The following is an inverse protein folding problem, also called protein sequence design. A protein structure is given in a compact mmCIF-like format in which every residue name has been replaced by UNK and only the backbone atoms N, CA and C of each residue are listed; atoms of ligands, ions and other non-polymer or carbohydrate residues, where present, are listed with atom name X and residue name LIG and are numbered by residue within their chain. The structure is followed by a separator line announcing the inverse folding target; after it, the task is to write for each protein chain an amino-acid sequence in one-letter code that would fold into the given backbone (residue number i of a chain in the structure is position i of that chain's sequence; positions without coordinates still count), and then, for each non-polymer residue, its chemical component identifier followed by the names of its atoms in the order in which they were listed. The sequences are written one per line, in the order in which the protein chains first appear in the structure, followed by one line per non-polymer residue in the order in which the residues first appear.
data_IF_828503955620
#
_entry.id   IF_828503955620
#
_cell.length_a   1.000
_cell.length_b   1.000
_cell.length_c   1.000
_cell.angle_alpha   90.00
_cell.angle_beta   90.00
_cell.angle_gamma   90.00
#
_symmetry.space_group_name_H-M   'P 1'
#
loop_
_entity.id
_entity.type
_entity.pdbx_description
1 polymer ?
#
# COMPACT_ATOMS: atom_id res chain seq x y z
N UNK A 1 -20.88 -1.89 -7.49
CA UNK A 1 -21.10 -1.85 -5.78
C UNK A 1 -19.88 -0.67 -5.30
N UNK A 2 -20.76 0.11 -4.94
CA UNK A 2 -20.10 1.10 -4.08
C UNK A 2 -19.00 0.37 -2.78
N UNK A 3 -18.33 1.38 -2.66
CA UNK A 3 -16.91 1.00 -2.03
C UNK A 3 -17.50 0.73 -0.28
N UNK A 4 -17.58 -0.21 0.40
CA UNK A 4 -17.30 -0.73 1.97
C UNK A 4 -16.35 -0.36 2.60
N UNK A 5 -16.72 1.04 3.47
CA UNK A 5 -15.03 1.57 4.45
C UNK A 5 -14.63 0.21 5.37
N UNK A 6 -13.81 -0.20 5.72
CA UNK A 6 -13.01 -0.71 6.90
C UNK A 6 -12.07 -0.31 7.46
N UNK A 7 -11.27 -1.35 8.23
CA UNK A 7 -10.33 -1.13 8.89
C UNK A 7 -9.31 -1.70 8.46
N UNK A 8 -7.96 -1.45 8.16
CA UNK A 8 -6.59 -1.98 7.70
C UNK A 8 -6.01 -2.19 8.53
N UNK A 9 -4.95 -3.01 8.87
CA UNK A 9 -3.96 -3.86 9.67
C UNK A 9 -2.73 -4.03 9.45
N UNK A 10 -1.50 -3.66 9.93
CA UNK A 10 -0.34 -4.78 9.82
C UNK A 10 -0.48 -5.38 11.05
N UNK A 11 -0.13 -6.78 11.17
CA UNK A 11 0.51 -7.15 12.21
C UNK A 11 1.38 -8.27 11.69
N UNK A 12 2.33 -8.38 13.12
CA UNK A 12 3.77 -9.12 12.79
C UNK A 12 3.53 -9.80 14.20
N UNK A 13 3.78 -11.31 13.51
CA UNK A 13 4.29 -12.11 14.46
C UNK A 13 5.03 -12.70 14.12
N UNK A 14 6.64 -12.92 14.75
CA UNK A 14 7.72 -13.38 14.55
C UNK A 14 8.12 -12.71 13.71
N UNK A 15 8.66 -13.16 12.52
CA UNK A 15 8.79 -12.95 11.25
C UNK A 15 8.21 -12.95 9.95
N UNK A 16 6.68 -13.53 10.59
CA UNK A 16 5.84 -13.35 9.34
C UNK A 16 4.61 -11.89 9.57
N UNK A 17 4.82 -10.87 8.59
CA UNK A 17 3.65 -9.91 8.61
C UNK A 17 2.71 -10.90 7.67
N UNK A 18 1.60 -9.84 8.21
CA UNK A 18 0.17 -10.40 7.64
C UNK A 18 -0.25 -8.90 7.83
N UNK A 19 -0.96 -8.50 6.37
CA UNK A 19 -1.94 -7.53 6.02
C UNK A 19 -3.44 -8.01 6.24
N UNK A 20 -4.03 -7.20 7.16
CA UNK A 20 -5.87 -7.52 7.45
C UNK A 20 -6.77 -6.36 7.11
N UNK A 21 -7.45 -6.80 6.47
CA UNK A 21 -9.13 -5.66 6.16
C UNK A 21 -10.12 -5.93 6.30
N UNK A 22 -11.04 -5.64 7.37
CA UNK A 22 -12.05 -5.81 7.78
C UNK A 22 -12.99 -4.84 7.78
N UNK A 23 -14.15 -5.59 7.10
CA UNK A 23 -15.61 -4.07 6.95
C UNK A 23 -16.00 -3.60 8.30
N UNK A 24 -16.46 -2.40 8.17
CA UNK A 24 -16.54 -1.80 9.91
C UNK A 24 -17.85 -2.68 10.24
N UNK A 25 -18.96 -3.19 9.60
CA UNK A 25 -19.80 -4.10 10.08
C UNK A 25 -19.66 -5.40 10.59
N UNK A 26 -18.52 -5.37 10.47
CA UNK A 26 -18.07 -6.91 11.85
C UNK A 26 -17.48 -6.27 12.67
N UNK A 27 -16.79 -4.79 12.92
CA UNK A 27 -16.12 -4.13 14.18
C UNK A 27 -17.16 -3.19 14.86
N UNK A 28 -17.86 -2.77 14.50
CA UNK A 28 -18.86 -1.93 15.27
C UNK A 28 -19.94 -2.39 15.58
N UNK A 29 -20.13 -3.80 15.84
CA UNK A 29 -21.11 -4.78 16.77
C UNK A 29 -22.78 -4.44 15.62
N UNK A 30 -22.91 -3.96 14.65
CA UNK A 30 -24.06 -3.58 14.01
C UNK A 30 -24.66 -4.61 13.28
N UNK A 31 -24.20 -5.88 13.43
CA UNK A 31 -24.52 -6.89 13.00
C UNK A 31 -24.94 -8.01 14.20
N UNK A 32 -26.28 -8.30 14.65
CA UNK A 32 -26.90 -8.91 15.43
C UNK A 32 -25.60 -10.42 15.90
N UNK A 33 -25.83 -10.35 17.50
CA UNK A 33 -24.64 -11.90 17.78
C UNK A 33 -25.85 -13.10 16.97
N UNK A 34 -26.66 -13.92 16.21
CA UNK A 34 -27.20 -14.75 15.64
C UNK A 34 -26.60 -14.75 14.19
N UNK A 35 -26.41 -13.69 13.48
CA UNK A 35 -26.13 -13.24 12.30
C UNK A 35 -24.64 -12.82 11.97
N UNK A 36 -23.82 -12.79 13.19
CA UNK A 36 -22.76 -12.20 12.57
C UNK A 36 -21.37 -13.10 11.97
N UNK A 37 -21.90 -14.97 12.80
CA UNK A 37 -20.86 -15.54 12.25
C UNK A 37 -21.30 -15.94 10.64
N UNK A 38 -22.48 -15.45 9.83
CA UNK A 38 -23.11 -15.97 8.91
C UNK A 38 -23.13 -14.27 8.06
N UNK A 39 -22.39 -13.51 8.50
CA UNK A 39 -22.84 -12.20 7.83
C UNK A 39 -22.27 -12.54 6.53
N UNK A 40 -22.86 -11.94 5.63
CA UNK A 40 -22.13 -11.63 4.18
C UNK A 40 -20.91 -10.47 3.97
N UNK A 41 -20.50 -9.84 4.83
CA UNK A 41 -19.54 -9.14 4.88
C UNK A 41 -17.70 -10.09 5.67
N UNK A 42 -17.91 -11.27 6.04
CA UNK A 42 -17.10 -12.22 6.01
C UNK A 42 -16.75 -11.97 4.78
N UNK A 43 -16.92 -12.65 3.76
CA UNK A 43 -16.71 -12.88 2.36
C UNK A 43 -15.97 -11.67 1.77
N UNK A 44 -16.15 -10.36 1.99
CA UNK A 44 -14.81 -9.50 1.95
C UNK A 44 -13.89 -9.16 3.00
N UNK A 45 -14.02 -9.82 4.20
CA UNK A 45 -12.65 -9.75 5.01
C UNK A 45 -11.32 -10.09 4.07
N UNK A 46 -10.49 -9.70 4.85
CA UNK A 46 -8.83 -10.05 3.79
C UNK A 46 -7.99 -10.43 4.95
N UNK A 47 -7.26 -11.62 4.56
CA UNK A 47 -5.76 -11.82 5.71
C UNK A 47 -5.06 -12.22 4.54
N UNK A 48 -3.75 -11.37 4.32
CA UNK A 48 -2.94 -12.11 3.33
C UNK A 48 -1.77 -11.46 4.29
N UNK A 49 -0.58 -12.76 3.93
CA UNK A 49 0.82 -13.32 4.40
C UNK A 49 1.57 -11.83 3.21
N UNK A 50 2.16 -11.37 4.12
CA UNK A 50 3.01 -10.68 3.23
C UNK A 50 4.02 -11.13 1.72
N UNK A 51 4.05 -12.59 2.73
CA UNK A 51 5.43 -13.25 1.87
C UNK A 51 4.47 -13.73 0.16
N UNK A 52 2.93 -13.92 0.07
CA UNK A 52 2.50 -13.80 -0.97
C UNK A 52 2.58 -12.46 -1.77
N UNK A 53 3.12 -11.48 -1.44
CA UNK A 53 2.72 -10.33 -2.13
C UNK A 53 4.07 -9.57 -2.91
N UNK A 54 4.41 -9.94 -4.33
CA UNK A 54 5.26 -9.73 -4.93
C UNK A 54 5.60 -7.73 -5.74
N UNK A 55 4.38 -7.14 -5.27
CA UNK A 55 4.60 -5.86 -5.89
C UNK A 55 2.76 -5.17 -5.20
N UNK A 56 3.41 -3.64 -4.91
CA UNK A 56 2.72 -2.84 -4.11
C UNK A 56 2.33 -1.45 -5.38
N UNK A 57 1.20 -1.85 -6.46
CA UNK A 57 0.97 -0.67 -6.51
C UNK A 57 0.12 0.20 -6.38
N UNK A 58 0.65 1.50 -6.11
CA UNK A 58 0.30 2.87 -5.63
C UNK A 58 -0.09 4.04 -5.67
N UNK A 59 -0.86 4.18 -6.09
CA UNK A 59 -1.98 5.58 -6.85
C UNK A 59 -1.80 6.63 -6.18
N UNK A 60 -0.96 8.14 -6.06
CA UNK A 60 -1.53 9.18 -5.06
C UNK A 60 -1.98 10.36 -5.65
N UNK A 61 -3.31 10.62 -5.54
CA UNK A 61 -3.78 12.02 -6.12
C UNK A 61 -3.67 13.03 -5.34
N UNK A 62 -3.58 14.31 -5.71
CA UNK A 62 -3.52 15.75 -4.95
C UNK A 62 -4.53 15.85 -3.46
N UNK A 63 -5.62 16.03 -4.88
CA UNK A 63 -6.74 15.95 -4.14
C UNK A 63 -7.85 14.90 -3.59
N UNK A 64 -6.89 13.49 -3.97
CA UNK A 64 -7.81 12.16 -3.57
C UNK A 64 -6.85 11.67 -2.61
N UNK A 65 -7.48 10.63 -1.77
CA UNK A 65 -6.88 9.62 -0.98
C UNK A 65 -5.99 8.97 -2.18
N UNK A 66 -4.66 8.08 -1.59
CA UNK A 66 -4.08 7.27 -2.10
C UNK A 66 -4.48 5.84 -2.43
N UNK A 67 -4.29 5.26 -3.01
CA UNK A 67 -4.68 3.73 -3.50
C UNK A 67 -3.79 2.60 -3.50
N UNK A 68 -3.87 1.63 -3.12
CA UNK A 68 -2.74 0.73 -3.49
C UNK A 68 -3.28 -0.84 -3.54
N UNK A 69 -2.64 -1.18 -5.05
CA UNK A 69 -3.13 -2.84 -5.27
C UNK A 69 -1.95 -3.84 -4.60
N UNK A 70 -2.18 -4.97 -4.24
CA UNK A 70 -1.45 -5.89 -3.96
C UNK A 70 -1.65 -6.89 -5.20
N UNK A 71 -0.52 -6.99 -5.44
CA UNK A 71 -0.22 -7.84 -6.27
C UNK A 71 0.62 -9.53 -5.96
N UNK A 72 -0.20 -10.62 -5.78
CA UNK A 72 -0.03 -11.60 -5.66
C UNK A 72 1.47 -12.18 -6.52
N UNK A 73 2.12 -13.26 -5.74
CA UNK A 73 3.13 -13.88 -6.45
C UNK A 73 2.39 -14.83 -7.67
N UNK A 74 1.10 -15.17 -7.85
CA UNK A 74 0.50 -16.23 -8.72
C UNK A 74 -0.07 -15.17 -9.85
N UNK A 75 0.32 -13.87 -9.76
CA UNK A 75 -0.51 -12.62 -10.62
C UNK A 75 -1.70 -12.05 -9.98
N UNK A 76 -2.37 -12.87 -9.34
CA UNK A 76 -3.50 -12.09 -9.01
C UNK A 76 -3.53 -11.00 -8.26
N UNK A 77 -4.24 -10.13 -8.60
CA UNK A 77 -4.28 -8.44 -8.19
C UNK A 77 -5.31 -8.33 -7.71
N UNK A 78 -5.31 -7.91 -6.05
CA UNK A 78 -6.42 -7.84 -5.47
C UNK A 78 -6.99 -6.98 -5.51
N UNK A 79 -8.40 -6.60 -5.22
CA UNK A 79 -9.26 -5.49 -4.75
C UNK A 79 -8.32 -4.52 -4.24
N UNK A 80 -8.47 -2.48 -5.09
CA UNK A 80 -7.76 -1.70 -4.24
C UNK A 80 -7.92 -1.60 -2.88
N UNK A 81 -7.36 -1.18 -1.93
CA UNK A 81 -7.47 -0.53 -0.93
C UNK A 81 -7.44 1.39 -1.36
N UNK A 82 -8.38 1.69 -0.49
CA UNK A 82 -8.40 2.96 -1.28
C UNK A 82 -8.20 4.06 0.38
N UNK A 83 -7.41 4.99 0.37
CA UNK A 83 -6.92 5.26 1.75
C UNK A 83 -8.22 6.49 1.74
N UNK A 84 -8.06 7.48 2.98
CA UNK A 84 -8.65 8.69 2.85
C UNK A 84 -7.91 9.80 2.57
N UNK A 85 -8.14 10.87 2.12
CA UNK A 85 -7.26 12.03 1.96
C UNK A 85 -6.24 12.14 2.81
N UNK A 86 -5.06 12.64 2.63
CA UNK A 86 -4.41 12.76 3.23
C UNK A 86 -2.62 11.97 3.19
N UNK A 87 -1.96 12.03 4.22
CA UNK A 87 -0.61 10.65 4.09
C UNK A 87 -0.70 9.48 4.59
N UNK A 88 -1.96 9.37 4.13
CA UNK A 88 -2.18 7.93 5.14
C UNK A 88 -1.81 6.45 4.17
N UNK A 89 -1.44 6.59 2.86
CA UNK A 89 -0.98 5.59 2.08
C UNK A 89 0.71 5.91 2.17
N UNK A 90 1.07 6.72 2.44
CA UNK A 90 2.91 7.19 2.44
C UNK A 90 3.02 6.57 3.85
N UNK A 91 2.13 6.73 4.95
CA UNK A 91 2.18 6.25 6.43
C UNK A 91 2.07 4.72 6.44
N UNK A 92 1.13 4.03 5.63
CA UNK A 92 1.09 2.88 5.44
C UNK A 92 2.53 2.43 4.82
N UNK A 93 2.67 2.79 3.73
CA UNK A 93 4.28 2.33 3.10
C UNK A 93 5.15 2.49 3.94
N UNK A 94 5.84 3.39 4.75
CA UNK A 94 6.39 3.58 6.09
C UNK A 94 6.43 2.49 7.20
N UNK A 95 5.68 2.13 7.59
CA UNK A 95 5.01 1.36 8.45
C UNK A 95 5.10 -0.36 7.80
N UNK A 96 4.53 -0.34 6.88
CA UNK A 96 5.52 -1.48 6.08
C UNK A 96 6.64 -1.96 5.71
N UNK A 97 7.49 -1.04 5.24
CA UNK A 97 8.93 -1.35 4.85
C UNK A 97 9.92 -1.32 6.60
N UNK A 98 9.36 -0.30 7.39
CA UNK A 98 10.26 -0.49 8.94
C UNK A 98 9.56 -2.42 9.64
N UNK A 99 8.20 -2.69 9.19
CA UNK A 99 7.56 -4.16 9.52
C UNK A 99 8.63 -5.44 9.02
N UNK A 100 8.94 -5.00 7.38
CA UNK A 100 10.09 -6.13 6.94
C UNK A 100 11.28 -6.24 7.58
N UNK A 101 11.80 -5.02 8.00
CA UNK A 101 12.99 -4.92 8.67
C UNK A 101 12.77 -6.32 9.54
N UNK A 102 14.49 -7.19 9.69
CA UNK A 102 15.61 -6.88 9.09
C UNK A 102 15.69 -7.95 7.75
N UNK A 103 14.26 -8.62 7.44
CA UNK A 103 14.54 -9.86 6.61
C UNK A 103 13.75 -9.37 5.26
N UNK A 104 13.37 -8.27 5.15
CA UNK A 104 12.61 -7.43 4.11
C UNK A 104 12.97 -6.42 3.64
N UNK A 105 12.49 -5.62 2.63
CA UNK A 105 12.49 -4.76 2.19
C UNK A 105 11.83 -4.07 1.04
N UNK A 106 11.11 -2.60 0.96
CA UNK A 106 10.74 -2.28 -0.17
C UNK A 106 11.56 -1.82 -1.59
N UNK A 107 11.44 -1.90 -2.63
CA UNK A 107 12.28 -1.75 -3.65
C UNK A 107 11.64 -1.24 -4.66
N UNK A 108 12.04 0.18 -4.78
CA UNK A 108 13.19 0.95 -4.24
C UNK A 108 12.93 1.09 -3.10
N UNK A 109 13.96 1.39 -2.15
CA UNK A 109 13.81 1.63 -0.95
C UNK A 109 12.36 3.10 -0.84
N UNK A 110 12.02 3.46 0.21
CA UNK A 110 11.09 5.12 0.07
C UNK A 110 12.14 5.80 0.84
N UNK A 111 12.92 7.10 0.33
CA UNK A 111 13.50 8.24 0.43
C UNK A 111 12.95 9.18 1.61
N UNK A 112 14.80 9.00 2.61
CA UNK A 112 14.46 9.64 3.90
C UNK A 112 14.67 11.14 3.20
N UNK A 113 14.01 12.11 3.84
CA UNK A 113 14.14 13.47 3.71
C UNK A 113 14.26 14.15 5.37
N UNK A 114 15.60 14.75 5.19
CA UNK A 114 15.88 15.12 6.25
C UNK A 114 15.08 16.49 6.60
N UNK A 115 14.85 16.25 7.95
CA UNK A 115 13.54 16.75 8.99
C UNK A 115 12.12 16.82 8.47
N UNK A 116 11.81 15.75 7.20
CA UNK A 116 10.62 15.67 6.97
C UNK A 116 10.25 13.77 7.04
N UNK A 117 11.00 12.88 7.40
CA UNK A 117 11.04 11.38 7.54
C UNK A 117 10.86 11.08 6.03
N UNK A 118 9.95 9.90 6.08
CA UNK A 118 10.07 9.12 4.02
C UNK A 118 9.00 9.95 3.87
N UNK A 119 9.45 9.54 2.59
CA UNK A 119 8.77 10.75 1.35
C UNK A 119 8.83 9.46 0.25
N UNK A 120 7.79 9.76 -0.67
CA UNK A 120 7.95 8.78 -1.99
C UNK A 120 9.39 9.51 -3.38
N UNK A 121 9.28 8.28 -3.66
CA UNK A 121 10.62 8.59 -4.65
C UNK A 121 10.29 9.68 -5.32
N UNK A 122 10.94 10.63 -5.72
CA UNK A 122 10.87 11.03 -6.45
C UNK A 122 11.36 10.94 -7.86
N UNK A 123 10.26 10.82 -8.84
CA UNK A 123 10.51 10.44 -11.00
C UNK A 123 10.67 11.37 -11.00
N UNK A 124 11.90 10.85 -11.93
CA UNK A 124 12.50 12.36 -13.03
C UNK A 124 11.84 11.70 -13.81
N UNK A 125 11.32 13.29 -14.29
CA UNK A 125 10.19 12.82 -15.81
C UNK A 125 11.48 12.60 -16.63
N UNK A 126 11.62 11.93 -17.47
CA UNK A 126 12.71 11.99 -18.58
C UNK A 126 11.99 12.59 -19.95
N UNK A 127 11.89 13.67 -20.14
CA UNK A 127 11.86 14.88 -21.21
C UNK A 127 12.53 14.41 -22.20
N UNK A 128 12.64 14.04 -23.43
CA UNK A 128 13.23 13.78 -24.47
C UNK A 128 13.78 15.05 -24.87
N UNK A 129 15.39 15.01 -24.68
CA UNK A 129 16.49 15.83 -25.00
C UNK A 129 15.96 17.62 -25.71
N UNK A 130 15.71 18.52 -24.87
CA UNK A 130 15.98 19.86 -26.05
C UNK A 130 15.28 21.03 -25.48
N UNK A 131 15.72 21.62 -24.32
CA UNK A 131 14.97 22.27 -23.37
C UNK A 131 15.74 22.65 -22.46
N UNK A 132 16.53 23.96 -22.55
CA UNK A 132 17.33 24.77 -21.10
C UNK A 132 16.12 25.51 -20.46
N UNK A 133 16.09 26.02 -19.21
CA UNK A 133 14.99 26.52 -18.55
C UNK A 133 14.02 26.63 -18.61
N UNK A 134 13.74 26.28 -16.97
CA UNK A 134 12.36 26.70 -16.14
C UNK A 134 11.78 25.92 -14.88
N UNK A 135 12.48 25.52 -13.94
CA UNK A 135 12.23 25.33 -12.93
C UNK A 135 10.96 26.03 -12.32
N UNK A 136 9.89 25.57 -13.25
CA UNK A 136 8.01 26.19 -12.78
C UNK A 136 7.99 25.26 -11.96
N UNK A 137 8.04 25.40 -10.73
CA UNK A 137 6.58 25.28 -9.86
C UNK A 137 5.23 24.80 -10.26
N UNK A 138 5.10 24.30 -11.01
CA UNK A 138 3.89 23.70 -11.58
C UNK A 138 3.74 21.88 -11.70
N UNK A 139 4.31 21.53 -10.85
CA UNK A 139 4.78 19.66 -10.72
C UNK A 139 3.41 19.45 -9.58
N UNK A 140 2.58 20.29 -8.87
CA UNK A 140 1.54 20.01 -7.64
C UNK A 140 0.40 19.55 -8.81
N UNK A 141 -0.12 19.08 -9.29
CA UNK A 141 -1.23 18.70 -10.07
C UNK A 141 -1.22 17.02 -10.85
N UNK A 142 -0.62 16.52 -10.99
CA UNK A 142 -0.41 15.83 -11.60
C UNK A 142 -0.46 14.41 -10.61
N UNK A 143 -1.37 13.23 -10.58
CA UNK A 143 -1.28 11.85 -9.96
C UNK A 143 0.05 11.38 -10.27
N UNK A 144 0.47 10.61 -8.57
CA UNK A 144 1.90 9.93 -9.44
C UNK A 144 1.89 8.52 -8.81
N UNK A 145 1.82 7.79 -9.98
CA UNK A 145 2.30 6.37 -9.64
C UNK A 145 3.60 5.58 -9.10
N UNK A 146 3.34 5.10 -8.11
CA UNK A 146 4.36 4.22 -7.64
C UNK A 146 4.50 2.61 -7.51
N UNK A 147 5.07 1.78 -8.09
CA UNK A 147 5.29 0.66 -7.56
C UNK A 147 6.39 -0.19 -7.02
N UNK A 148 6.35 -0.56 -5.91
CA UNK A 148 7.26 -1.13 -4.95
C UNK A 148 7.20 -2.54 -5.28
N UNK A 149 8.36 -3.15 -5.45
CA UNK A 149 8.53 -5.09 -4.93
C UNK A 149 9.14 -5.02 -3.70
N UNK A 150 8.23 -6.06 -3.07
CA UNK A 150 8.59 -6.83 -1.75
C UNK A 150 9.73 -7.56 -1.97
N UNK A 151 11.07 -7.29 -1.24
CA UNK A 151 12.13 -8.20 -1.45
C UNK A 151 12.31 -9.12 -0.07
N UNK A 152 13.09 -10.13 0.10
CA UNK A 152 13.57 -10.91 1.41
C UNK A 152 15.01 -11.28 0.59
N UNK A 153 15.77 -10.59 1.59
CA UNK A 153 17.50 -10.64 0.82
C UNK A 153 17.32 -12.26 1.42
N UNK A 154 17.74 -13.47 0.49
CA UNK A 154 18.36 -14.45 1.67
C UNK A 154 17.41 -15.85 0.33
N UNK A 155 16.11 -15.48 0.17
CA UNK A 155 15.21 -16.20 -1.11
C UNK A 155 15.48 -15.71 -1.99
N UNK A 156 16.62 -16.31 -2.56
CA UNK A 156 16.86 -16.53 -4.15
C UNK A 156 15.74 -17.33 -4.79
N UNK A 157 14.49 -16.19 -4.90
CA UNK A 157 13.77 -17.20 -6.43
C UNK A 157 14.45 -16.96 -7.54
N UNK A 158 14.83 -18.60 -7.46
CA UNK A 158 15.30 -19.43 -8.89
C UNK A 158 14.18 -18.85 -9.75
N UNK A 159 14.50 -18.11 -10.94
CA UNK A 159 14.05 -17.71 -12.41
C UNK A 159 14.44 -18.99 -12.96
#
# INVERSE_FOLDING_TARGET
MEAIPGYLSLHQTADIMALKWTPNQLMNGSVGDLDYEKSVYWDYAMTIRLEEIVYLHCHQQVDSGGTVVLVSQDGIQRPPLRFPRGGHLLQFLSCLENGLLPHGQLDPPLWSQRGKGKVFPRLRKRSPQGSSESASDKEDDEATDYVFRIIYPGTQAEF
#
